data_IF_514620653753
#
_entry.id   IF_514620653753
#
_cell.length_a   1.000
_cell.length_b   1.000
_cell.length_c   1.000
_cell.angle_alpha   90.00
_cell.angle_beta   90.00
_cell.angle_gamma   90.00
#
_symmetry.space_group_name_H-M   'P 1'
#
loop_
_entity.id
_entity.type
_entity.pdbx_description
1 polymer ?
#
# COMPACT_ATOMS: atom_id res chain seq x y z
N UNK A 1 24.41 3.25 56.13
CA UNK A 1 25.35 2.79 55.17
C UNK A 1 24.75 1.43 54.73
N UNK A 2 23.89 0.89 53.45
CA UNK A 2 23.84 0.78 52.87
C UNK A 2 22.67 0.65 51.40
N UNK A 3 23.06 0.29 50.42
CA UNK A 3 22.44 1.32 49.31
C UNK A 3 21.57 0.52 48.56
N UNK A 4 20.14 1.42 48.31
CA UNK A 4 19.17 1.01 47.72
C UNK A 4 19.37 1.26 46.40
N UNK A 5 19.79 -0.06 45.58
CA UNK A 5 19.74 0.23 43.93
C UNK A 5 18.14 -0.64 43.65
N UNK A 6 17.51 0.53 43.65
CA UNK A 6 16.37 0.32 42.82
C UNK A 6 16.69 0.06 40.78
N UNK A 7 16.92 -0.74 40.89
CA UNK A 7 17.44 -0.50 38.97
C UNK A 7 15.83 -0.72 38.41
N UNK A 8 15.63 0.40 38.32
CA UNK A 8 14.79 0.82 37.24
C UNK A 8 14.67 0.01 35.73
N UNK A 9 14.73 -1.00 35.79
CA UNK A 9 14.50 -1.70 34.11
C UNK A 9 13.54 -1.11 33.56
N UNK A 10 12.91 0.15 33.52
CA UNK A 10 12.52 0.74 31.85
C UNK A 10 12.61 -0.64 30.70
N UNK A 11 12.00 -1.90 31.23
CA UNK A 11 12.05 -2.15 29.59
C UNK A 11 10.89 -1.65 29.31
N UNK A 12 11.06 -0.98 27.95
CA UNK A 12 9.98 0.27 27.20
C UNK A 12 9.44 -1.18 26.30
N UNK A 13 8.05 -1.53 27.45
CA UNK A 13 7.42 -2.27 26.39
C UNK A 13 6.98 -1.48 25.51
N UNK A 14 7.24 -1.43 23.85
CA UNK A 14 6.90 -1.11 23.02
C UNK A 14 5.66 -2.26 22.75
N UNK A 15 4.54 -1.49 23.00
CA UNK A 15 3.14 -2.11 23.14
C UNK A 15 2.92 -2.03 21.22
N UNK A 16 3.72 -2.99 20.66
CA UNK A 16 3.29 -3.22 19.36
C UNK A 16 2.16 -3.60 19.04
N UNK A 17 0.91 -2.74 19.80
CA UNK A 17 -0.42 -3.33 19.54
C UNK A 17 -0.68 -3.98 18.17
N UNK A 18 -1.37 -5.15 17.71
CA UNK A 18 -1.23 -6.11 16.47
C UNK A 18 -1.93 -4.32 15.31
N UNK A 19 -1.64 -4.63 14.48
CA UNK A 19 -2.29 -3.54 13.47
C UNK A 19 -3.58 -4.18 13.24
N UNK A 20 -4.35 -3.72 13.17
CA UNK A 20 -5.92 -4.12 12.62
C UNK A 20 -6.04 -4.10 11.32
N UNK A 21 -6.74 -5.61 10.95
CA UNK A 21 -6.32 -6.22 9.49
C UNK A 21 -7.30 -5.35 8.25
N UNK A 22 -6.68 -4.47 7.54
CA UNK A 22 -7.33 -3.19 6.22
C UNK A 22 -7.22 -3.91 5.33
N UNK A 23 -6.96 -5.30 5.18
CA UNK A 23 -6.82 -6.18 3.82
C UNK A 23 -7.98 -5.42 2.53
N UNK A 24 -9.06 -5.23 3.24
CA UNK A 24 -10.29 -4.69 2.43
C UNK A 24 -10.49 -3.31 2.00
N UNK A 25 -9.51 -2.82 2.63
CA UNK A 25 -9.36 -0.82 2.38
C UNK A 25 -8.39 -1.27 0.62
N UNK A 26 -7.66 -2.21 0.23
CA UNK A 26 -6.53 -2.70 -0.26
C UNK A 26 -7.42 -2.78 -1.83
N UNK A 27 -8.38 -3.83 -1.41
CA UNK A 27 -9.18 -3.82 -2.38
C UNK A 27 -9.88 -2.61 -3.33
N UNK A 28 -10.64 -1.68 -2.57
CA UNK A 28 -10.64 -0.57 -3.01
C UNK A 28 -12.28 -0.56 -3.35
N UNK A 29 -13.08 -1.62 -2.92
CA UNK A 29 -14.68 -2.19 -2.94
C UNK A 29 -14.88 -2.56 -4.59
N UNK A 30 -13.47 -3.26 -4.89
CA UNK A 30 -13.76 -4.23 -6.08
C UNK A 30 -13.35 -3.14 -7.17
N UNK A 31 -13.09 -1.88 -7.49
CA UNK A 31 -13.00 -0.81 -8.13
C UNK A 31 -11.56 -0.50 -8.63
N UNK A 32 -10.98 -0.15 -9.39
CA UNK A 32 -9.78 -0.40 -9.95
C UNK A 32 -9.39 1.14 -9.76
N UNK A 33 -7.78 1.21 -8.99
CA UNK A 33 -7.47 2.46 -9.16
C UNK A 33 -6.92 2.93 -10.10
N UNK A 34 -7.17 3.78 -10.78
CA UNK A 34 -6.75 5.07 -11.95
C UNK A 34 -6.01 6.25 -11.88
N UNK A 35 -5.24 6.35 -12.59
CA UNK A 35 -4.17 7.24 -12.49
C UNK A 35 -3.83 7.26 -14.32
N UNK A 36 -2.26 7.34 -14.22
CA UNK A 36 -1.18 7.67 -15.25
C UNK A 36 -0.13 6.76 -14.71
N UNK A 37 0.15 6.52 -16.65
CA UNK A 37 2.21 5.99 -16.39
C UNK A 37 2.82 7.09 -17.43
N UNK A 38 3.73 7.20 -17.49
CA UNK A 38 4.53 7.93 -18.65
C UNK A 38 4.46 9.65 -18.54
N UNK A 39 5.24 9.85 -19.24
CA UNK A 39 5.44 11.42 -19.22
C UNK A 39 4.46 12.07 -20.70
N UNK A 40 3.46 11.09 -21.31
CA UNK A 40 2.17 11.32 -21.84
C UNK A 40 1.17 11.13 -21.07
N UNK A 41 1.32 11.23 -19.82
CA UNK A 41 0.13 10.98 -18.92
C UNK A 41 -1.17 9.90 -19.13
N UNK A 42 -0.48 8.73 -20.06
CA UNK A 42 -1.33 7.59 -20.60
C UNK A 42 -2.11 6.81 -19.55
N UNK A 43 -3.50 6.58 -20.04
CA UNK A 43 -4.16 5.92 -18.57
C UNK A 43 -3.70 4.50 -18.30
N UNK A 44 -3.97 4.41 -16.88
CA UNK A 44 -3.35 3.17 -16.63
C UNK A 44 -4.55 2.95 -14.95
N UNK A 45 -4.98 1.48 -15.25
CA UNK A 45 -5.89 1.14 -13.84
C UNK A 45 -5.08 -0.36 -13.65
N UNK A 46 -5.41 -0.09 -12.27
CA UNK A 46 -4.38 -0.99 -11.21
C UNK A 46 -5.83 -1.93 -10.79
N UNK A 47 -5.87 -2.92 -10.63
CA UNK A 47 -7.82 -3.26 -9.74
C UNK A 47 -6.43 -4.45 -9.18
N UNK A 48 -6.77 -4.45 -7.62
CA UNK A 48 -6.62 -5.37 -6.82
C UNK A 48 -7.94 -6.19 -6.24
N UNK A 49 -8.04 -7.61 -6.67
CA UNK A 49 -8.58 -8.44 -6.21
C UNK A 49 -8.53 -9.09 -5.04
N UNK A 50 -6.85 -9.35 -4.70
CA UNK A 50 -7.03 -10.21 -3.37
C UNK A 50 -6.15 -9.31 -2.34
N UNK A 51 -6.37 -9.50 -1.35
CA UNK A 51 -5.19 -8.79 -0.58
C UNK A 51 -5.37 -9.87 0.46
N UNK A 52 -4.43 -9.70 1.18
CA UNK A 52 -4.37 -11.31 2.24
C UNK A 52 -3.14 -10.49 3.44
N UNK A 53 -3.73 -10.03 4.65
CA UNK A 53 -2.32 -9.32 5.56
C UNK A 53 -1.69 -10.49 6.19
N UNK A 54 -0.32 -10.28 5.94
CA UNK A 54 0.96 -11.50 6.42
C UNK A 54 0.50 -11.57 8.05
N UNK A 55 0.09 -12.94 8.04
CA UNK A 55 0.15 -13.57 9.72
C UNK A 55 1.39 -13.04 10.55
N UNK A 56 2.48 -13.32 10.15
CA UNK A 56 3.25 -13.27 10.40
C UNK A 56 4.51 -11.97 11.00
N UNK A 57 3.89 -10.45 9.95
CA UNK A 57 3.96 -9.17 10.01
C UNK A 57 2.61 -8.65 9.88
N UNK A 58 1.90 -7.98 10.49
CA UNK A 58 0.88 -6.99 10.58
C UNK A 58 0.44 -5.83 9.67
N UNK A 59 2.18 -5.51 8.78
CA UNK A 59 2.06 -4.30 8.15
C UNK A 59 2.59 -4.62 7.11
N UNK A 60 2.17 -6.04 6.82
CA UNK A 60 2.68 -6.43 5.17
C UNK A 60 1.40 -7.53 4.79
N UNK A 61 1.26 -6.69 3.52
CA UNK A 61 -0.09 -7.61 2.78
C UNK A 61 0.47 -8.15 1.28
N UNK A 62 0.17 -9.45 1.74
CA UNK A 62 0.19 -9.94 -0.48
C UNK A 62 -0.96 -9.62 -0.83
N UNK A 63 -0.64 -8.89 -2.26
CA UNK A 63 -1.48 -8.68 -3.27
C UNK A 63 -1.62 -9.48 -4.37
N UNK A 64 -2.96 -9.49 -4.83
CA UNK A 64 -2.58 -9.83 -6.34
C UNK A 64 -3.80 -9.15 -7.34
N UNK A 65 -3.72 -9.41 -8.48
CA UNK A 65 -4.67 -8.16 -9.82
C UNK A 65 -4.12 -8.26 -10.97
N UNK A 66 -4.46 -6.97 -11.77
CA UNK A 66 -4.66 -6.44 -13.31
C UNK A 66 -3.81 -5.19 -12.69
N UNK A 67 -3.13 -5.04 -14.21
CA UNK A 67 -2.77 -3.96 -14.61
C UNK A 67 -3.26 -3.74 -16.32
N UNK A 68 -3.97 -2.26 -16.36
CA UNK A 68 -4.19 -2.16 -17.72
C UNK A 68 -3.88 -0.71 -18.07
N UNK A 69 -3.04 -1.04 -19.35
CA UNK A 69 -2.35 0.17 -19.96
C UNK A 69 -2.87 0.23 -21.22
N UNK A 70 -3.91 0.84 -22.00
CA UNK A 70 -3.90 1.22 -23.10
C UNK A 70 -4.93 0.17 -23.48
N UNK A 71 -4.52 -1.27 -23.90
CA UNK A 71 -4.80 -2.92 -24.66
C UNK A 71 -4.07 -3.84 -23.78
N UNK A 72 -2.99 -3.52 -23.07
CA UNK A 72 -1.74 -4.36 -22.91
C UNK A 72 -2.31 -4.46 -21.14
N UNK A 73 -3.35 -5.85 -21.26
CA UNK A 73 -3.45 -6.18 -19.69
C UNK A 73 -2.78 -7.47 -19.19
N UNK A 74 -2.22 -7.12 -18.23
CA UNK A 74 -1.37 -7.86 -17.35
C UNK A 74 -1.86 -8.23 -16.22
N UNK A 75 -1.67 -9.85 -15.57
CA UNK A 75 -1.76 -10.13 -14.47
C UNK A 75 -0.18 -9.48 -13.08
N UNK A 76 -0.84 -9.32 -11.89
CA UNK A 76 0.27 -8.90 -11.06
C UNK A 76 0.36 -9.23 -10.26
N UNK A 77 1.17 -9.94 -9.06
CA UNK A 77 1.52 -10.12 -7.61
C UNK A 77 2.38 -9.19 -6.99
N UNK A 78 2.31 -9.24 -5.61
CA UNK A 78 3.32 -8.17 -4.90
C UNK A 78 2.73 -7.99 -3.39
N UNK A 79 3.58 -7.16 -3.05
CA UNK A 79 3.35 -6.70 -2.02
C UNK A 79 2.80 -5.41 -1.53
N UNK A 80 1.87 -4.90 -0.24
CA UNK A 80 2.13 -3.62 -0.13
C UNK A 80 2.39 -3.68 1.36
N UNK A 81 3.83 -2.43 2.06
CA UNK A 81 4.15 -2.47 3.16
C UNK A 81 3.89 -1.41 3.86
N UNK A 82 3.04 -1.37 4.92
CA UNK A 82 2.79 -0.22 5.98
C UNK A 82 4.48 0.14 6.67
N UNK A 83 4.54 1.35 6.90
CA UNK A 83 5.85 1.72 7.10
C UNK A 83 5.68 2.73 8.57
N UNK A 84 4.51 3.56 8.33
CA UNK A 84 4.04 4.36 9.34
C UNK A 84 3.23 4.69 9.68
N UNK A 85 2.64 4.98 11.00
CA UNK A 85 0.56 5.23 11.02
C UNK A 85 0.89 7.42 11.80
N UNK A 86 -0.09 7.32 11.48
CA UNK A 86 -0.08 8.74 12.13
C UNK A 86 -1.88 9.06 12.40
N UNK A 87 -1.76 9.59 13.79
CA UNK A 87 -3.61 9.71 14.63
C UNK A 87 -3.43 10.87 14.36
N UNK A 88 -4.27 11.98 13.57
CA UNK A 88 -4.55 13.44 14.03
C UNK A 88 -6.03 13.44 14.21
N UNK A 89 -6.50 13.28 15.46
CA UNK A 89 -7.63 12.59 16.22
C UNK A 89 -9.02 12.41 15.16
N UNK A 90 -9.65 13.26 14.59
CA UNK A 90 -10.26 12.47 13.46
C UNK A 90 -10.08 12.20 12.24
N UNK A 91 -8.50 12.20 11.91
CA UNK A 91 -7.98 11.90 10.42
C UNK A 91 -6.74 11.10 10.80
N UNK A 92 -6.81 9.79 10.36
CA UNK A 92 -5.84 9.48 10.47
C UNK A 92 -5.17 9.11 8.55
N UNK A 93 -3.49 8.91 9.01
CA UNK A 93 -3.10 8.94 7.56
C UNK A 93 -1.36 7.41 7.68
N UNK A 94 -1.76 6.67 6.56
CA UNK A 94 -0.82 5.78 6.62
C UNK A 94 -0.21 5.58 5.92
N UNK A 95 1.20 5.21 5.60
CA UNK A 95 2.17 5.53 4.59
C UNK A 95 2.58 4.25 4.15
N UNK A 96 3.47 3.96 3.22
CA UNK A 96 4.21 2.83 3.36
C UNK A 96 4.54 2.47 1.82
N UNK A 97 4.87 1.05 1.03
CA UNK A 97 5.29 1.30 -0.15
C UNK A 97 4.92 0.16 -0.68
N UNK A 98 4.72 -0.38 -1.79
CA UNK A 98 4.28 -0.87 -2.76
C UNK A 98 5.14 -1.53 -4.06
N UNK A 99 5.17 -3.12 -3.82
CA UNK A 99 5.89 -3.55 -5.16
C UNK A 99 5.26 -4.66 -5.80
N UNK A 100 4.89 -4.66 -7.03
CA UNK A 100 3.68 -5.64 -7.52
C UNK A 100 4.57 -5.99 -9.05
N UNK A 101 5.12 -7.34 -9.39
CA UNK A 101 5.45 -7.85 -10.37
C UNK A 101 4.48 -7.87 -11.33
N UNK A 102 4.61 -7.90 -12.64
CA UNK A 102 3.26 -8.42 -13.40
C UNK A 102 4.11 -9.90 -14.27
N UNK A 103 2.85 -11.08 -14.53
CA UNK A 103 3.75 -11.97 -15.09
C UNK A 103 4.66 -11.87 -16.03
N UNK A 104 5.63 -12.00 -16.60
CA UNK A 104 6.29 -12.23 -17.67
C UNK A 104 5.53 -12.89 -18.85
N UNK A 105 5.48 -11.81 -19.61
CA UNK A 105 4.71 -12.08 -20.73
C UNK A 105 6.09 -11.31 -22.03
N UNK A 106 6.93 -10.68 -21.50
CA UNK A 106 8.02 -10.35 -22.44
C UNK A 106 7.86 -8.90 -22.41
N UNK A 107 8.14 -7.84 -23.55
CA UNK A 107 8.67 -6.65 -23.62
C UNK A 107 7.79 -5.60 -22.86
N UNK A 108 6.60 -6.00 -22.75
CA UNK A 108 5.55 -4.97 -21.86
C UNK A 108 4.94 -5.41 -20.80
N UNK A 109 5.86 -6.59 -20.15
CA UNK A 109 5.58 -6.79 -18.36
C UNK A 109 6.61 -5.99 -17.37
N UNK A 110 6.70 -5.82 -16.66
CA UNK A 110 7.31 -4.68 -15.59
C UNK A 110 6.76 -5.36 -14.20
N UNK A 111 7.51 -4.34 -13.09
CA UNK A 111 7.42 -4.24 -12.16
C UNK A 111 7.14 -2.90 -11.61
N UNK A 112 5.78 -2.98 -11.04
CA UNK A 112 5.57 -1.65 -10.40
C UNK A 112 5.95 -0.90 -9.06
N UNK A 113 6.66 -0.20 -8.40
CA UNK A 113 6.91 0.30 -7.31
C UNK A 113 7.42 1.14 -6.84
N UNK A 114 7.16 2.02 -5.60
CA UNK A 114 6.50 3.22 -5.13
C UNK A 114 6.16 3.06 -3.58
N UNK A 115 5.62 4.43 -3.59
CA UNK A 115 4.76 4.91 -2.23
C UNK A 115 3.37 4.91 -2.16
N UNK A 116 2.65 4.66 -0.88
CA UNK A 116 1.15 5.16 -0.77
C UNK A 116 1.18 5.90 -0.20
N UNK A 117 -0.02 6.93 0.02
CA UNK A 117 -0.47 7.46 1.11
C UNK A 117 -2.05 7.37 1.29
N UNK A 118 -2.44 7.05 2.41
CA UNK A 118 -4.09 6.35 3.12
C UNK A 118 -4.38 7.30 4.16
N UNK A 119 -5.13 8.41 3.55
CA UNK A 119 -5.94 9.19 4.32
C UNK A 119 -7.23 8.48 4.72
N UNK A 120 -7.52 8.51 6.10
CA UNK A 120 -9.47 8.48 6.53
C UNK A 120 -9.64 9.30 7.60
N UNK A 121 -11.02 9.48 7.19
CA UNK A 121 -11.65 9.98 8.75
C UNK A 121 -12.82 8.74 9.03
N UNK A 122 -12.20 8.81 10.58
CA UNK A 122 -12.67 7.79 11.37
C UNK A 122 -13.87 8.30 12.19
N UNK A 123 -15.07 7.91 12.03
CA UNK A 123 -16.04 8.61 12.93
C UNK A 123 -16.18 7.67 13.86
N UNK A 124 -16.07 8.35 15.12
CA UNK A 124 -16.13 7.50 16.69
C UNK A 124 -17.55 6.88 16.98
N UNK A 125 -18.24 7.80 16.77
CA UNK A 125 -19.82 7.13 17.18
C UNK A 125 -20.75 6.40 16.02
N UNK A 126 -20.09 5.75 14.45
CA UNK A 126 -20.57 4.83 13.76
C UNK A 126 -19.21 3.90 13.60
N UNK A 127 -18.12 3.29 14.11
CA UNK A 127 -16.97 3.06 14.37
C UNK A 127 -16.35 2.60 12.45
N UNK A 128 -17.02 3.77 11.72
CA UNK A 128 -16.84 3.74 10.12
C UNK A 128 -15.67 4.52 9.55
N UNK A 129 -15.26 4.26 8.49
CA UNK A 129 -14.41 5.75 7.65
C UNK A 129 -15.90 6.18 7.19
N UNK A 130 -15.55 7.28 7.16
CA UNK A 130 -16.46 8.20 6.41
C UNK A 130 -16.15 8.57 4.98
N UNK A 131 -14.62 8.49 4.53
CA UNK A 131 -13.93 9.69 3.59
C UNK A 131 -12.85 8.87 3.64
N UNK A 132 -12.37 8.46 2.52
CA UNK A 132 -11.05 7.72 2.28
C UNK A 132 -10.45 8.32 1.30
N UNK A 133 -8.97 8.10 0.97
CA UNK A 133 -8.29 8.69 -0.22
C UNK A 133 -7.00 7.81 -0.32
N UNK A 134 -7.07 6.63 -0.84
CA UNK A 134 -5.48 6.31 -1.61
C UNK A 134 -4.62 6.76 -2.72
N UNK A 135 -3.52 7.26 -2.31
CA UNK A 135 -3.02 7.75 -3.60
C UNK A 135 -1.48 7.02 -3.97
N UNK A 136 -1.32 6.37 -4.79
CA UNK A 136 -0.33 5.63 -4.80
C UNK A 136 0.56 6.28 -6.05
N UNK A 137 2.03 6.84 -5.92
CA UNK A 137 3.14 7.38 -6.65
C UNK A 137 4.38 6.67 -6.64
N UNK A 138 4.74 6.03 -7.54
CA UNK A 138 5.99 5.11 -8.16
C UNK A 138 6.47 5.21 -9.42
N UNK A 139 6.83 4.00 -9.96
CA UNK A 139 7.50 4.03 -11.19
C UNK A 139 7.24 2.58 -11.62
N UNK A 140 7.04 2.55 -13.05
CA UNK A 140 6.80 1.27 -13.61
C UNK A 140 8.21 0.77 -14.67
N UNK A 141 8.78 -0.23 -14.43
CA UNK A 141 9.78 -0.71 -15.10
C UNK A 141 9.99 -2.42 -15.74
N UNK A 142 10.47 -2.37 -17.22
CA UNK A 142 10.09 -3.19 -17.99
C UNK A 142 11.29 -4.14 -17.31
N UNK A 143 10.66 -5.50 -17.84
CA UNK A 143 11.85 -6.64 -16.97
C UNK A 143 13.07 -6.35 -17.74
N UNK A 144 13.15 -6.30 -19.08
CA UNK A 144 14.68 -6.11 -19.75
C UNK A 144 15.54 -4.91 -19.37
N UNK A 145 14.67 -3.68 -18.80
CA UNK A 145 15.38 -2.62 -18.43
C UNK A 145 15.69 -1.78 -18.99
N UNK A 146 14.77 -1.57 -20.36
CA UNK A 146 14.67 -0.65 -21.33
C UNK A 146 13.66 -0.34 -21.35
N UNK A 147 12.68 0.22 -20.67
CA UNK A 147 11.66 1.38 -20.29
C UNK A 147 11.75 1.28 -18.71
N UNK A 148 11.17 2.86 -18.41
CA UNK A 148 10.62 3.32 -17.34
C UNK A 148 10.24 4.50 -17.05
N UNK A 149 9.14 3.63 -16.44
CA UNK A 149 7.99 5.14 -16.59
C UNK A 149 7.23 5.45 -14.93
N UNK A 150 7.09 6.85 -15.12
CA UNK A 150 6.09 7.40 -14.37
C UNK A 150 4.92 6.82 -13.64
N UNK A 151 4.60 6.55 -12.38
CA UNK A 151 3.23 6.24 -12.43
C UNK A 151 2.62 7.20 -10.81
N UNK A 152 1.30 7.17 -11.23
CA UNK A 152 0.37 7.93 -10.55
C UNK A 152 -0.92 8.07 -10.21
N UNK A 153 -1.38 6.82 -8.82
CA UNK A 153 -2.58 5.98 -9.25
C UNK A 153 -3.43 6.26 -7.99
N UNK A 154 -5.11 6.44 -7.98
CA UNK A 154 -5.80 7.01 -6.83
C UNK A 154 -6.82 6.25 -6.98
N UNK A 155 -7.47 5.58 -5.84
CA UNK A 155 -9.00 4.97 -5.52
C UNK A 155 -10.23 5.65 -6.09
N UNK A 156 -10.04 6.81 -6.29
CA UNK A 156 -11.49 7.21 -7.26
C UNK A 156 -11.15 8.01 -8.54
#
# INVERSE_FOLDING_TARGET
MKKNLLLFLFAAHFVWGQMPDISATWLNSSKPYIGTIGNKGQELKLKINIAEQNKKNDQEYFVSGYSLVDTNYAKFEGKITISKYKDAKKQGTVFGEYELAEENKGKHSGLFKGKFVYNFKWNRKTEKVEEENIELTGDWKSYDGTLEFKTHLKNR
#
